data_IF_235393461544
#
_entry.id   IF_235393461544
#
_cell.length_a   1.000
_cell.length_b   1.000
_cell.length_c   1.000
_cell.angle_alpha   90.00
_cell.angle_beta   90.00
_cell.angle_gamma   90.00
#
_symmetry.space_group_name_H-M   'P 1'
#
loop_
_entity.id
_entity.type
_entity.pdbx_description
1 polymer ?
#
# COMPACT_ATOMS: atom_id res chain seq x y z
N UNK A 1 22.15 -52.59 55.40
CA UNK A 1 22.30 -51.47 55.11
C UNK A 1 22.56 -50.73 53.48
N UNK A 2 21.88 -51.34 52.73
CA UNK A 2 22.60 -50.59 51.32
C UNK A 2 21.90 -49.44 50.84
N UNK A 3 22.54 -48.01 51.35
CA UNK A 3 22.64 -46.85 50.64
C UNK A 3 22.05 -46.30 49.13
N UNK A 4 20.98 -45.95 48.38
CA UNK A 4 20.97 -45.96 47.01
C UNK A 4 21.64 -44.44 46.60
N UNK A 5 22.73 -44.33 45.97
CA UNK A 5 22.52 -43.14 45.35
C UNK A 5 22.03 -42.57 44.29
N UNK A 6 21.38 -41.77 43.85
CA UNK A 6 20.33 -41.01 42.96
C UNK A 6 21.15 -39.96 42.51
N UNK A 7 21.41 -40.47 41.03
CA UNK A 7 22.03 -39.97 40.11
C UNK A 7 20.67 -39.14 39.24
N UNK A 8 21.07 -37.78 39.81
CA UNK A 8 20.50 -36.65 38.65
C UNK A 8 21.01 -36.91 37.40
N UNK A 9 20.37 -36.91 36.60
CA UNK A 9 20.76 -36.88 34.52
C UNK A 9 20.69 -35.56 34.76
N UNK A 10 20.84 -34.40 34.39
CA UNK A 10 21.32 -32.92 33.98
C UNK A 10 21.07 -33.07 32.10
N UNK A 11 19.84 -33.03 31.75
CA UNK A 11 19.33 -32.65 30.30
C UNK A 11 19.68 -31.33 29.83
N UNK A 12 20.80 -31.78 29.08
CA UNK A 12 21.61 -29.92 28.46
C UNK A 12 20.56 -30.41 26.95
N UNK A 13 20.15 -28.84 27.35
CA UNK A 13 19.18 -28.74 26.02
C UNK A 13 19.96 -28.39 24.84
N UNK A 14 20.63 -28.95 23.97
CA UNK A 14 21.40 -28.29 22.48
C UNK A 14 20.33 -27.70 21.99
N UNK A 15 20.70 -25.86 22.27
CA UNK A 15 20.36 -25.33 21.35
C UNK A 15 20.92 -25.17 19.97
N UNK A 16 20.04 -26.03 18.94
CA UNK A 16 20.82 -26.15 17.73
C UNK A 16 20.65 -24.34 17.17
N UNK A 17 21.55 -23.89 16.98
CA UNK A 17 21.20 -22.33 16.27
C UNK A 17 21.03 -22.96 14.92
N UNK A 18 19.99 -22.18 13.92
CA UNK A 18 20.11 -22.50 13.07
C UNK A 18 20.64 -21.75 11.80
N UNK A 19 21.64 -22.48 10.95
CA UNK A 19 22.19 -21.62 10.54
C UNK A 19 21.74 -20.65 9.73
N UNK A 20 22.31 -19.14 9.85
CA UNK A 20 22.90 -18.64 8.86
C UNK A 20 22.40 -18.85 7.71
N UNK A 21 20.72 -18.60 6.89
CA UNK A 21 20.92 -18.68 5.43
C UNK A 21 21.89 -18.06 4.78
N UNK A 22 22.90 -18.67 3.82
CA UNK A 22 23.73 -17.64 3.44
C UNK A 22 22.95 -17.39 2.24
N UNK A 23 22.87 -15.88 2.22
CA UNK A 23 22.61 -15.76 1.05
C UNK A 23 22.82 -15.82 -0.63
N UNK A 24 21.45 -16.77 -0.73
CA UNK A 24 21.64 -17.01 -2.29
C UNK A 24 21.44 -16.21 -3.02
N UNK A 25 22.24 -16.49 -4.58
CA UNK A 25 21.68 -15.08 -5.54
C UNK A 25 20.30 -14.64 -5.39
N UNK A 26 20.29 -13.70 -5.40
CA UNK A 26 18.77 -12.80 -5.31
C UNK A 26 18.09 -13.49 -5.79
N UNK A 27 16.59 -14.17 -5.50
CA UNK A 27 15.70 -14.39 -5.50
C UNK A 27 14.82 -13.67 -7.66
N UNK A 28 14.66 -13.55 -7.96
CA UNK A 28 14.50 -13.02 -9.74
C UNK A 28 13.26 -12.73 -9.39
N UNK A 29 12.05 -12.89 -8.47
CA UNK A 29 10.93 -12.93 -8.79
C UNK A 29 10.46 -11.97 -7.58
N UNK A 30 9.11 -11.46 -8.25
CA UNK A 30 8.20 -10.67 -6.87
C UNK A 30 7.72 -11.41 -5.77
N UNK A 31 8.20 -11.57 -4.47
CA UNK A 31 7.31 -12.08 -3.57
C UNK A 31 6.35 -11.20 -3.11
N UNK A 32 5.18 -12.49 -2.40
CA UNK A 32 3.86 -11.97 -1.91
C UNK A 32 3.53 -13.11 -0.85
N UNK A 33 2.86 -12.58 0.09
CA UNK A 33 2.33 -13.19 1.13
C UNK A 33 1.54 -12.87 2.27
N UNK A 34 0.72 -13.67 3.07
CA UNK A 34 -0.52 -13.35 3.83
C UNK A 34 -1.60 -13.89 3.46
N UNK A 35 -3.02 -13.18 3.35
CA UNK A 35 -4.28 -13.80 2.61
C UNK A 35 -4.24 -14.08 1.23
N UNK A 36 -4.53 -15.27 0.76
CA UNK A 36 -4.74 -15.65 -0.70
C UNK A 36 -6.07 -16.21 -1.05
N UNK A 37 -7.50 -15.98 -0.14
CA UNK A 37 -8.29 -16.71 -0.69
C UNK A 37 -9.25 -16.74 -1.85
N UNK A 38 -8.67 -15.44 -2.54
CA UNK A 38 -8.95 -15.01 -3.89
C UNK A 38 -7.98 -15.37 -5.15
N UNK A 39 -6.61 -15.49 -4.48
CA UNK A 39 -5.94 -16.06 -5.41
C UNK A 39 -4.78 -14.98 -5.71
N UNK A 40 -5.12 -13.50 -4.54
CA UNK A 40 -4.13 -12.39 -4.98
C UNK A 40 -2.63 -12.58 -4.22
N UNK A 41 -2.16 -13.46 -4.19
CA UNK A 41 -0.38 -13.69 -4.43
C UNK A 41 0.15 -13.92 -5.68
N UNK A 42 -1.02 -14.51 -6.48
CA UNK A 42 -0.49 -14.62 -7.57
C UNK A 42 0.27 -15.96 -7.76
N UNK A 43 0.59 -16.59 -7.03
CA UNK A 43 1.74 -18.14 -6.94
C UNK A 43 0.70 -19.40 -7.79
N UNK A 44 -0.51 -19.09 -8.25
CA UNK A 44 -1.51 -20.23 -8.58
C UNK A 44 -1.74 -20.56 -7.73
N UNK A 45 -2.20 -20.83 -6.47
CA UNK A 45 -2.81 -21.12 -5.27
C UNK A 45 -3.81 -19.99 -4.67
N UNK A 46 -4.94 -20.43 -3.89
CA UNK A 46 -5.70 -20.09 -3.09
C UNK A 46 -5.92 -20.28 -1.45
N UNK A 47 -4.44 -20.81 -1.15
CA UNK A 47 -3.97 -21.32 0.54
C UNK A 47 -3.03 -19.61 0.61
N UNK A 48 -2.97 -19.36 1.93
CA UNK A 48 -2.16 -18.13 2.59
C UNK A 48 -0.84 -19.05 2.89
N UNK A 49 -0.05 -17.56 2.20
CA UNK A 49 1.52 -17.66 2.48
C UNK A 49 1.90 -17.39 3.91
N UNK A 50 2.80 -17.90 4.97
CA UNK A 50 3.02 -17.02 6.11
C UNK A 50 4.24 -16.88 5.91
N UNK A 51 5.23 -16.97 4.71
CA UNK A 51 6.46 -16.77 4.45
C UNK A 51 6.65 -16.11 2.86
N UNK A 52 7.00 -15.36 2.62
CA UNK A 52 7.09 -14.73 0.97
C UNK A 52 7.41 -15.83 0.26
N UNK A 53 6.39 -16.14 -0.98
CA UNK A 53 6.51 -17.17 -2.18
C UNK A 53 6.33 -16.28 -3.05
N UNK A 54 7.13 -16.83 -4.68
CA UNK A 54 7.31 -16.11 -5.65
C UNK A 54 6.24 -15.68 -6.18
N UNK A 55 5.70 -14.58 -6.85
CA UNK A 55 4.27 -14.34 -7.90
C UNK A 55 4.83 -14.83 -8.89
N UNK A 56 3.73 -15.77 -10.04
CA UNK A 56 4.15 -16.51 -11.13
C UNK A 56 4.17 -15.59 -12.36
N UNK A 57 5.61 -16.10 -13.12
CA UNK A 57 5.57 -14.81 -14.23
C UNK A 57 5.54 -13.20 -14.27
N UNK A 58 6.45 -13.14 -12.87
CA UNK A 58 6.37 -12.03 -12.73
C UNK A 58 7.49 -11.80 -12.19
N UNK A 59 9.01 -11.54 -13.08
CA UNK A 59 10.09 -11.37 -12.19
C UNK A 59 10.27 -9.83 -12.01
N UNK A 60 11.33 -10.03 -11.01
CA UNK A 60 11.46 -8.39 -10.05
C UNK A 60 12.37 -7.87 -11.17
N UNK A 61 13.42 -8.03 -11.45
CA UNK A 61 13.84 -7.08 -12.86
C UNK A 61 12.94 -6.29 -13.65
N UNK A 62 11.89 -6.97 -13.86
CA UNK A 62 11.00 -6.50 -15.06
C UNK A 62 9.77 -5.59 -14.63
N UNK A 63 9.78 -5.82 -13.16
CA UNK A 63 8.53 -4.48 -12.43
C UNK A 63 9.14 -3.37 -12.50
N UNK A 64 8.24 -2.39 -12.58
CA UNK A 64 8.59 -1.31 -12.36
C UNK A 64 7.46 -0.55 -11.14
N UNK A 65 7.00 -1.17 -10.77
CA UNK A 65 5.50 -0.95 -10.01
C UNK A 65 4.87 -1.99 -9.43
N UNK A 66 4.70 -2.74 -8.52
CA UNK A 66 3.50 -3.04 -8.07
C UNK A 66 2.35 -2.81 -6.81
N UNK A 67 1.36 -2.56 -7.25
CA UNK A 67 0.10 -1.85 -6.33
C UNK A 67 -0.93 -2.99 -5.91
N UNK A 68 -1.14 -2.92 -4.26
CA UNK A 68 -2.03 -4.04 -4.03
C UNK A 68 -3.44 -3.17 -3.55
N UNK A 69 -4.20 -4.12 -4.36
CA UNK A 69 -5.68 -3.58 -3.93
C UNK A 69 -7.08 -3.96 -3.53
N UNK A 70 -7.97 -3.95 -2.81
CA UNK A 70 -8.81 -4.85 -1.79
C UNK A 70 -8.90 -4.98 -0.62
N UNK A 71 -9.54 -5.68 -0.13
CA UNK A 71 -9.46 -6.02 1.16
C UNK A 71 -10.66 -5.17 2.02
N UNK A 72 -10.49 -5.57 3.14
CA UNK A 72 -11.58 -5.44 3.92
C UNK A 72 -12.56 -6.54 4.99
N UNK A 73 -12.94 -6.33 6.22
CA UNK A 73 -13.30 -7.40 7.81
C UNK A 73 -14.18 -8.68 6.66
N UNK A 74 -15.10 -8.36 5.96
CA UNK A 74 -15.22 -9.66 4.95
C UNK A 74 -14.92 -10.00 3.70
N UNK A 75 -13.54 -9.55 3.78
CA UNK A 75 -12.97 -10.45 2.61
C UNK A 75 -11.50 -10.18 2.00
N UNK A 76 -10.74 -11.31 2.49
CA UNK A 76 -10.44 -11.84 1.31
C UNK A 76 -10.78 -11.72 -0.26
N UNK A 77 -12.32 -11.24 0.12
CA UNK A 77 -13.00 -11.51 -1.50
C UNK A 77 -12.86 -10.06 -2.41
N UNK A 78 -12.14 -9.49 -2.00
CA UNK A 78 -11.99 -8.37 -3.32
C UNK A 78 -10.46 -8.24 -3.40
N UNK A 79 -9.45 -8.86 -2.73
CA UNK A 79 -8.01 -8.20 -2.87
C UNK A 79 -7.81 -9.01 -4.16
N UNK A 80 -6.62 -7.53 -4.78
CA UNK A 80 -6.12 -8.36 -5.74
C UNK A 80 -4.81 -7.33 -6.49
N UNK A 81 -3.84 -7.53 -7.14
CA UNK A 81 -2.72 -6.77 -7.12
C UNK A 81 -2.55 -6.20 -8.95
N UNK A 82 -2.02 -5.21 -9.24
CA UNK A 82 -1.93 -4.82 -10.33
C UNK A 82 -0.15 -4.85 -10.35
N UNK A 83 0.34 -5.49 -11.29
CA UNK A 83 2.07 -5.17 -11.40
C UNK A 83 1.94 -4.05 -13.24
N UNK A 84 2.59 -3.25 -13.12
CA UNK A 84 3.70 -2.03 -14.33
C UNK A 84 4.80 -2.64 -14.10
N UNK A 85 5.22 -3.64 -15.89
CA UNK A 85 6.51 -4.20 -15.74
C UNK A 85 7.62 -2.89 -16.77
N UNK A 86 8.28 -3.04 -16.85
CA UNK A 86 9.46 -2.00 -17.87
C UNK A 86 9.41 -1.60 -19.12
N UNK A 87 8.98 -2.45 -19.42
CA UNK A 87 8.29 -2.24 -21.03
C UNK A 87 6.92 -1.53 -21.35
N UNK A 88 6.45 -1.23 -19.91
CA UNK A 88 5.08 -0.33 -19.96
C UNK A 88 4.00 -1.42 -20.17
N UNK A 89 3.95 -3.00 -19.79
CA UNK A 89 2.90 -3.23 -20.00
C UNK A 89 2.38 -3.82 -18.69
N UNK A 90 0.61 -3.65 -18.55
CA UNK A 90 0.24 -4.34 -16.82
C UNK A 90 -0.04 -5.73 -16.69
N UNK A 91 -0.02 -5.97 -15.52
CA UNK A 91 -0.47 -7.69 -15.73
C UNK A 91 -1.54 -7.62 -13.97
N UNK A 92 -2.15 -8.26 -13.92
CA UNK A 92 -3.17 -7.90 -13.14
C UNK A 92 -3.45 -9.20 -12.48
N UNK A 93 -3.70 -9.97 -11.33
CA UNK A 93 -4.81 -11.03 -10.75
C UNK A 93 -4.92 -10.90 -9.13
N UNK A 94 -5.65 -11.85 -8.64
CA UNK A 94 -6.30 -11.69 -7.48
C UNK A 94 -8.31 -12.02 -7.66
N UNK A 95 -8.84 -10.95 -7.53
CA UNK A 95 -10.32 -10.70 -7.23
C UNK A 95 -11.26 -10.13 -8.50
N UNK A 96 -12.05 -10.40 -8.94
CA UNK A 96 -12.60 -9.87 -9.97
C UNK A 96 -13.89 -9.29 -10.25
N UNK A 97 -14.27 -9.61 -9.39
CA UNK A 97 -16.15 -9.46 -9.04
C UNK A 97 -16.77 -8.51 -9.84
N UNK A 98 -15.55 -7.21 -9.82
CA UNK A 98 -16.51 -5.81 -9.85
C UNK A 98 -15.72 -5.41 -11.45
N UNK A 99 -14.63 -6.47 -11.85
CA UNK A 99 -13.74 -5.99 -13.75
C UNK A 99 -12.56 -5.66 -13.27
N UNK A 100 -12.02 -5.68 -11.87
CA UNK A 100 -11.09 -5.03 -11.47
C UNK A 100 -9.59 -5.09 -12.21
N UNK A 101 -9.60 -6.04 -12.73
CA UNK A 101 -8.67 -6.78 -13.41
C UNK A 101 -8.69 -6.47 -14.97
N UNK A 102 -9.08 -5.62 -15.58
CA UNK A 102 -9.54 -5.12 -16.29
C UNK A 102 -9.38 -6.21 -17.72
N UNK A 103 -9.77 -7.48 -17.84
CA UNK A 103 -9.19 -8.66 -18.36
C UNK A 103 -10.31 -8.51 -19.76
N UNK A 104 -11.64 -7.91 -19.02
CA UNK A 104 -13.07 -8.10 -20.35
C UNK A 104 -13.83 -9.02 -19.46
N UNK A 105 -13.38 -9.67 -18.11
CA UNK A 105 -14.42 -10.67 -17.63
C UNK A 105 -14.67 -9.99 -15.97
N UNK A 106 -15.61 -10.56 -14.98
CA UNK A 106 -15.39 -11.06 -13.71
C UNK A 106 -15.13 -11.87 -12.70
N UNK A 107 -13.94 -12.76 -13.48
CA UNK A 107 -13.43 -14.09 -12.91
C UNK A 107 -12.52 -13.66 -12.37
N UNK A 108 -12.36 -13.79 -10.84
CA UNK A 108 -11.02 -13.85 -10.29
C UNK A 108 -10.09 -14.87 -10.83
N UNK A 109 -8.56 -14.12 -10.68
CA UNK A 109 -7.48 -14.91 -11.20
C UNK A 109 -6.34 -15.55 -10.24
N UNK A 110 -5.84 -16.69 -10.32
CA UNK A 110 -5.01 -16.44 -8.97
C UNK A 110 -3.26 -16.68 -9.48
N UNK A 111 -2.95 -16.78 -10.66
CA UNK A 111 -1.80 -15.88 -11.99
C UNK A 111 -2.15 -15.03 -12.27
N UNK A 112 -1.16 -14.01 -12.53
CA UNK A 112 -1.22 -12.69 -13.21
C UNK A 112 -1.17 -13.00 -14.99
N UNK A 113 -1.87 -12.23 -15.06
CA UNK A 113 -2.59 -12.29 -16.78
C UNK A 113 -1.95 -10.38 -17.05
N UNK A 114 -1.85 -10.63 -18.44
CA UNK A 114 -1.33 -9.22 -19.00
C UNK A 114 -2.85 -8.61 -19.48
N UNK A 115 -3.15 -7.39 -19.29
CA UNK A 115 -4.61 -6.42 -19.83
C UNK A 115 -4.23 -6.25 -21.39
N UNK A 116 -5.42 -6.80 -21.83
CA UNK A 116 -5.35 -6.64 -23.26
C UNK A 116 -5.50 -5.37 -23.52
N UNK A 117 -4.55 -5.36 -24.70
CA UNK A 117 -4.29 -3.68 -25.47
C UNK A 117 -3.86 -2.60 -24.46
N UNK A 118 -3.49 -2.81 -23.58
CA UNK A 118 -2.75 -1.65 -22.87
C UNK A 118 -1.26 -1.49 -22.37
N UNK A 119 -0.58 -0.92 -23.38
CA UNK A 119 1.23 -0.95 -23.32
C UNK A 119 1.03 0.55 -22.92
N UNK A 120 2.97 0.94 -22.81
CA UNK A 120 3.25 2.43 -22.45
C UNK A 120 2.74 3.43 -21.68
N UNK A 121 2.30 1.99 -20.69
CA UNK A 121 1.94 2.73 -18.88
C UNK A 121 3.05 3.39 -18.52
N UNK A 122 2.93 4.49 -17.90
CA UNK A 122 4.14 5.12 -17.25
C UNK A 122 3.95 4.70 -15.58
N UNK A 123 2.44 4.78 -14.96
CA UNK A 123 1.81 4.25 -13.65
C UNK A 123 0.69 3.94 -13.45
N UNK A 124 0.50 3.17 -12.38
CA UNK A 124 -0.46 2.31 -11.92
C UNK A 124 -0.77 2.94 -10.38
N UNK A 125 -2.34 2.44 -9.87
CA UNK A 125 -1.97 2.45 -8.52
C UNK A 125 -3.84 2.01 -8.34
N UNK A 126 -3.57 0.94 -7.60
CA UNK A 126 -4.62 0.02 -7.07
C UNK A 126 -6.29 0.66 -5.95
N UNK A 127 -6.71 0.77 -5.94
CA UNK A 127 -8.07 0.97 -5.08
C UNK A 127 -8.51 -0.14 -4.34
N UNK A 128 -9.22 0.27 -3.81
CA UNK A 128 -10.27 -0.54 -2.84
C UNK A 128 -11.03 -1.81 -4.14
N UNK A 129 -11.68 -1.41 -5.30
CA UNK A 129 -12.05 -2.26 -6.15
C UNK A 129 -11.91 -1.35 -7.41
N UNK A 130 -10.90 -0.60 -8.11
CA UNK A 130 -10.86 0.02 -9.07
C UNK A 130 -9.31 0.05 -9.33
N UNK A 131 -8.90 0.40 -10.82
CA UNK A 131 -7.46 0.64 -10.86
C UNK A 131 -7.27 1.81 -11.80
N UNK A 132 -6.31 2.94 -11.69
CA UNK A 132 -5.84 4.06 -12.33
C UNK A 132 -4.51 3.29 -13.01
N UNK A 133 -4.28 3.81 -14.34
CA UNK A 133 -2.62 3.72 -14.70
C UNK A 133 -3.49 5.46 -15.73
N UNK A 134 -1.71 5.34 -16.02
CA UNK A 134 -1.26 6.30 -16.64
C UNK A 134 -0.47 6.60 -17.77
N UNK A 135 -0.82 6.97 -18.89
CA UNK A 135 -0.73 6.34 -20.85
C UNK A 135 -0.65 7.49 -21.36
N UNK A 136 0.43 8.15 -22.09
CA UNK A 136 0.88 9.08 -22.63
C UNK A 136 0.52 10.44 -21.71
N UNK A 137 0.28 10.39 -20.04
CA UNK A 137 -0.36 11.78 -19.78
C UNK A 137 -1.62 11.70 -19.11
N UNK A 138 -2.29 10.70 -19.72
CA UNK A 138 -3.79 10.66 -19.75
C UNK A 138 -4.21 9.21 -18.98
N UNK A 139 -4.89 9.72 -17.96
CA UNK A 139 -5.48 8.34 -17.23
C UNK A 139 -6.16 7.60 -17.70
N UNK A 140 -6.33 6.45 -17.22
CA UNK A 140 -7.17 5.30 -17.61
C UNK A 140 -7.71 4.63 -16.25
N UNK A 141 -8.95 4.37 -15.82
CA UNK A 141 -9.82 3.72 -15.21
C UNK A 141 -10.55 2.24 -15.49
N UNK A 142 -10.46 1.49 -14.64
CA UNK A 142 -11.53 0.21 -14.77
C UNK A 142 -11.96 -0.10 -13.31
N UNK A 143 -12.93 -0.99 -13.12
CA UNK A 143 -13.69 -1.87 -11.99
C UNK A 143 -14.52 -1.46 -11.51
N UNK A 144 -14.80 -1.05 -10.28
CA UNK A 144 -15.78 -0.10 -9.60
C UNK A 144 -16.05 0.80 -9.73
N UNK A 145 -17.24 1.33 -10.47
CA UNK A 145 -17.66 3.01 -10.19
C UNK A 145 -18.96 3.53 -9.21
N UNK A 146 -19.18 2.40 -8.72
CA UNK A 146 -19.97 2.70 -7.53
C UNK A 146 -20.21 4.28 -6.86
N UNK A 147 -19.23 5.01 -6.67
CA UNK A 147 -18.87 5.74 -6.33
C UNK A 147 -18.20 7.09 -6.70
N UNK A 148 -18.53 6.34 -8.05
CA UNK A 148 -18.03 7.60 -9.38
C UNK A 148 -16.47 7.44 -9.42
N UNK A 149 -15.53 6.50 -8.71
CA UNK A 149 -14.06 6.55 -9.00
C UNK A 149 -13.17 6.31 -10.20
N UNK A 150 -14.18 6.06 -10.91
CA UNK A 150 -13.34 5.94 -12.49
C UNK A 150 -13.38 7.33 -13.62
N UNK A 151 -14.10 8.38 -12.64
CA UNK A 151 -13.59 10.13 -13.39
C UNK A 151 -14.65 9.76 -14.73
N UNK A 152 -15.78 8.93 -15.19
CA UNK A 152 -15.87 8.88 -16.80
C UNK A 152 -16.56 9.91 -17.40
N UNK A 153 -17.42 10.70 -16.16
CA UNK A 153 -18.58 11.33 -16.19
C UNK A 153 -20.26 10.74 -16.43
N UNK A 154 -19.59 9.52 -16.39
CA UNK A 154 -20.78 7.99 -16.79
C UNK A 154 -21.54 7.69 -15.27
N UNK A 155 -22.74 7.84 -14.99
CA UNK A 155 -23.52 7.24 -13.93
C UNK A 155 -23.72 6.44 -14.31
N UNK A 156 -23.07 5.08 -14.38
CA UNK A 156 -23.52 3.80 -14.28
C UNK A 156 -22.62 3.28 -12.93
N UNK A 157 -23.92 2.14 -12.40
CA UNK A 157 -22.99 0.84 -11.30
C UNK A 157 -22.19 0.00 -12.02
N UNK A 158 -22.28 -0.36 -13.17
CA UNK A 158 -22.48 -1.37 -14.16
C UNK A 158 -20.71 -1.34 -13.74
N UNK A 159 -19.65 -2.51 -12.96
CA UNK A 159 -18.37 -2.68 -13.46
C UNK A 159 -17.64 -2.78 -14.78
N UNK A 160 -16.51 -1.59 -15.14
CA UNK A 160 -15.76 -1.42 -16.17
C UNK A 160 -15.08 -2.38 -16.17
N UNK A 161 -15.02 -3.49 -16.79
CA UNK A 161 -14.38 -4.49 -16.91
C UNK A 161 -13.17 -4.06 -18.11
N UNK A 162 -12.82 -3.29 -19.06
CA UNK A 162 -11.71 -2.86 -19.56
C UNK A 162 -11.40 -1.25 -19.44
N UNK A 163 -10.42 -1.09 -19.46
CA UNK A 163 -9.66 0.34 -19.10
C UNK A 163 -10.46 1.69 -19.96
N UNK A 164 -10.94 2.33 -19.32
CA UNK A 164 -11.70 3.71 -19.87
C UNK A 164 -10.97 4.86 -19.44
N UNK A 165 -10.91 5.34 -20.74
CA UNK A 165 -10.36 7.08 -20.50
C UNK A 165 -11.01 7.59 -19.09
N UNK A 166 -9.95 8.38 -18.74
CA UNK A 166 -11.03 9.63 -17.88
C UNK A 166 -11.22 10.87 -18.39
N UNK A 167 -11.93 11.89 -17.97
CA UNK A 167 -12.51 12.72 -18.83
C UNK A 167 -11.79 14.03 -18.58
N UNK A 168 -11.53 14.72 -19.18
CA UNK A 168 -11.07 16.38 -18.87
C UNK A 168 -9.87 16.37 -17.70
N UNK A 169 -8.50 15.16 -18.15
CA UNK A 169 -7.27 15.39 -17.60
C UNK A 169 -6.17 14.96 -18.21
N UNK A 170 -5.19 15.86 -18.36
CA UNK A 170 -4.16 15.53 -19.37
C UNK A 170 -2.93 15.87 -18.47
N UNK A 171 -1.72 15.54 -19.05
CA UNK A 171 -0.19 15.97 -18.72
C UNK A 171 0.15 15.40 -16.44
N UNK A 172 -0.61 14.33 -16.92
CA UNK A 172 -0.63 13.34 -15.41
C UNK A 172 0.40 12.97 -15.54
N UNK A 173 1.48 12.85 -14.06
CA UNK A 173 2.53 12.54 -13.84
C UNK A 173 2.26 11.31 -13.02
N UNK A 174 1.18 11.41 -12.07
CA UNK A 174 1.54 10.44 -11.10
C UNK A 174 -0.04 10.15 -10.89
N UNK A 175 -0.57 9.22 -10.35
CA UNK A 175 -1.94 8.59 -10.04
C UNK A 175 -1.85 7.80 -8.85
N UNK A 176 -2.88 8.36 -7.33
CA UNK A 176 -3.06 7.60 -6.15
C UNK A 176 -4.97 7.29 -6.27
N UNK A 177 -4.96 5.46 -6.02
CA UNK A 177 -6.43 5.02 -5.75
C UNK A 177 -7.01 5.06 -4.33
N UNK A 178 -7.38 5.67 -3.55
CA UNK A 178 -7.92 5.46 -2.19
C UNK A 178 -8.79 4.49 -2.40
N UNK A 179 -9.83 3.67 -1.15
CA UNK A 179 -10.73 3.40 -1.16
C UNK A 179 -11.80 3.12 -2.63
N UNK A 180 -12.70 4.35 -2.35
CA UNK A 180 -13.47 5.01 -3.58
C UNK A 180 -13.38 6.08 -3.51
N UNK A 181 -12.09 6.22 -4.08
CA UNK A 181 -11.73 7.78 -4.95
C UNK A 181 -10.69 8.04 -5.47
N UNK A 182 -10.22 8.88 -6.68
CA UNK A 182 -9.02 8.80 -7.45
C UNK A 182 -8.30 10.05 -6.92
N UNK A 183 -7.19 10.59 -7.65
CA UNK A 183 -6.11 11.09 -7.53
C UNK A 183 -5.56 11.39 -8.46
N UNK A 184 -4.84 12.35 -9.60
CA UNK A 184 -4.11 12.52 -9.84
C UNK A 184 -3.21 13.87 -9.94
N UNK A 185 -1.72 13.52 -10.00
CA UNK A 185 -0.76 14.76 -10.03
C UNK A 185 -0.21 15.29 -11.40
N UNK A 186 -0.52 16.03 -11.37
CA UNK A 186 -0.11 16.84 -12.86
C UNK A 186 1.30 17.26 -13.18
N UNK A 187 2.24 17.69 -13.95
CA UNK A 187 2.67 17.90 -14.21
C UNK A 187 3.10 19.44 -13.78
N UNK A 188 2.65 19.82 -14.04
CA UNK A 188 2.12 21.37 -13.65
C UNK A 188 2.40 21.76 -12.12
N UNK A 189 1.98 20.54 -11.36
CA UNK A 189 2.50 20.34 -9.65
C UNK A 189 0.47 20.56 -9.03
N UNK A 190 -0.23 20.82 -9.89
CA UNK A 190 -1.82 20.52 -9.60
C UNK A 190 -1.78 19.46 -9.10
N UNK A 191 -3.27 19.21 -8.37
CA UNK A 191 -3.72 17.74 -7.57
C UNK A 191 -4.97 17.74 -8.11
N UNK A 192 -5.11 16.70 -8.63
CA UNK A 192 -6.95 16.51 -9.04
C UNK A 192 -7.67 15.24 -8.40
N UNK A 193 -8.77 15.37 -8.06
CA UNK A 193 -9.79 13.88 -7.65
C UNK A 193 -10.78 14.13 -7.85
N UNK A 194 -11.52 12.98 -7.50
CA UNK A 194 -13.04 12.49 -8.08
C UNK A 194 -13.43 11.10 -7.01
N UNK A 195 -14.35 11.09 -7.37
CA UNK A 195 -15.12 9.68 -6.86
C UNK A 195 -15.49 9.47 -5.15
N UNK A 196 -15.84 9.37 -4.16
CA UNK A 196 -16.46 9.30 -3.29
C UNK A 196 -15.79 10.77 -2.18
N UNK A 197 -17.16 11.28 -2.02
CA UNK A 197 -16.27 12.50 -1.33
C UNK A 197 -16.61 13.05 0.11
N UNK A 198 -17.53 11.72 0.88
CA UNK A 198 -17.14 11.76 2.43
C UNK A 198 -16.35 11.83 3.02
N UNK A 199 -16.31 12.76 3.99
CA UNK A 199 -15.31 12.92 5.04
C UNK A 199 -14.23 13.93 4.24
N UNK A 200 -14.11 14.67 3.32
CA UNK A 200 -13.66 15.52 3.25
C UNK A 200 -12.40 15.36 2.05
N UNK A 201 -12.60 14.03 1.55
CA UNK A 201 -11.44 13.12 1.24
C UNK A 201 -11.07 13.21 -0.02
N UNK A 202 -12.17 13.96 -1.19
CA UNK A 202 -11.70 14.93 -2.13
C UNK A 202 -10.66 16.38 -2.03
N UNK A 203 -10.67 17.00 -0.69
CA UNK A 203 -10.27 18.01 -0.97
C UNK A 203 -10.79 19.32 -0.97
N UNK A 204 -11.91 19.37 -1.84
CA UNK A 204 -12.63 20.09 -2.53
C UNK A 204 -13.24 21.37 -1.54
N UNK A 205 -13.30 21.17 -0.83
CA UNK A 205 -14.15 22.15 0.12
C UNK A 205 -15.85 21.46 0.38
N UNK A 206 -15.98 20.00 -0.08
CA UNK A 206 -17.33 19.52 -0.03
C UNK A 206 -17.29 18.05 0.08
N UNK A 207 -18.36 17.42 0.92
CA UNK A 207 -18.25 16.18 0.90
C UNK A 207 -19.18 15.08 0.11
N UNK A 208 -19.41 16.10 -1.43
CA UNK A 208 -20.27 15.07 -2.52
C UNK A 208 -19.15 14.59 -3.31
N UNK A 209 -19.93 13.60 -3.69
CA UNK A 209 -18.91 12.41 -4.79
C UNK A 209 -18.95 13.60 -6.20
N UNK A 210 -17.88 13.14 -6.75
CA UNK A 210 -17.70 13.65 -7.94
C UNK A 210 -17.67 12.93 -9.27
N UNK A 211 -18.21 12.90 -10.36
CA UNK A 211 -18.20 11.88 -11.45
C UNK A 211 -16.68 12.56 -12.39
N UNK A 212 -16.62 13.58 -12.47
CA UNK A 212 -15.46 14.24 -13.18
C UNK A 212 -14.34 14.63 -12.45
N UNK A 213 -12.95 14.40 -12.62
CA UNK A 213 -11.85 15.03 -12.48
C UNK A 213 -11.98 16.25 -11.60
N UNK A 214 -11.69 17.09 -10.65
CA UNK A 214 -11.85 18.59 -10.06
C UNK A 214 -10.42 18.59 -9.32
N UNK A 215 -9.76 19.83 -9.55
CA UNK A 215 -8.76 20.47 -8.91
C UNK A 215 -9.33 20.67 -7.25
N UNK A 216 -8.02 20.34 -6.42
CA UNK A 216 -8.05 20.35 -5.12
C UNK A 216 -7.73 22.19 -5.33
N UNK A 217 -8.43 22.84 -4.49
CA UNK A 217 -8.14 24.78 -4.81
C UNK A 217 -6.98 25.05 -4.15
N UNK A 218 -6.35 25.95 -3.27
CA UNK A 218 -5.31 26.67 -3.86
C UNK A 218 -3.98 25.80 -3.34
N UNK A 219 -4.10 24.42 -3.81
CA UNK A 219 -2.64 23.52 -3.58
C UNK A 219 -2.22 23.55 -4.90
N UNK A 220 -0.79 24.05 -5.05
CA UNK A 220 0.36 24.12 -5.61
C UNK A 220 1.53 23.73 -5.72
N UNK A 221 2.44 23.23 -6.90
CA UNK A 221 4.04 23.15 -6.71
C UNK A 221 3.97 21.73 -6.23
N UNK A 222 2.61 20.63 -5.78
CA UNK A 222 3.13 19.25 -5.61
C UNK A 222 3.99 18.51 -6.45
N UNK A 223 4.74 18.14 -5.33
CA UNK A 223 6.12 17.19 -6.00
C UNK A 223 5.44 15.80 -6.37
N UNK A 224 4.93 15.51 -4.91
CA UNK A 224 4.69 13.96 -4.70
C UNK A 224 2.88 14.11 -3.92
N UNK A 225 2.41 13.07 -4.26
CA UNK A 225 1.11 12.27 -3.30
C UNK A 225 1.05 10.79 -2.65
N UNK A 226 1.05 11.34 -1.47
CA UNK A 226 0.74 9.39 -0.78
C UNK A 226 -0.96 9.36 -0.71
N UNK A 227 -1.72 8.33 -1.11
CA UNK A 227 -3.00 8.32 -0.90
C UNK A 227 -3.44 7.26 -0.17
N UNK A 228 -3.64 7.42 1.39
CA UNK A 228 -4.40 6.32 1.62
C UNK A 228 -5.74 5.55 1.52
N UNK A 229 -6.35 5.29 2.29
CA UNK A 229 -7.95 4.51 2.31
C UNK A 229 -8.93 5.68 2.24
N UNK A 230 -8.90 7.05 2.92
CA UNK A 230 -10.06 7.65 3.32
C UNK A 230 -8.97 9.37 3.46
N UNK A 231 -7.69 9.27 3.07
CA UNK A 231 -7.15 10.99 3.63
C UNK A 231 -6.02 10.69 2.18
N UNK A 232 -5.77 12.08 2.00
CA UNK A 232 -4.40 12.33 0.98
C UNK A 232 -3.65 12.90 1.84
N UNK A 233 -1.78 12.42 1.44
CA UNK A 233 -0.97 13.69 1.81
C UNK A 233 -0.41 14.13 0.76
N UNK A 234 -0.15 15.25 0.85
CA UNK A 234 0.71 15.89 -1.00
C UNK A 234 2.19 16.65 -0.11
N UNK A 235 3.28 16.44 -0.64
CA UNK A 235 4.84 17.47 -0.31
C UNK A 235 4.68 17.96 -1.58
N UNK A 236 4.69 19.17 -0.94
CA UNK A 236 4.87 20.74 -1.84
C UNK A 236 6.73 20.48 -1.82
N UNK A 237 6.89 21.50 -2.92
CA UNK A 237 8.07 22.09 -3.70
C UNK A 237 9.18 22.40 -2.21
N UNK A 238 8.65 22.98 -1.51
CA UNK A 238 9.07 23.67 0.02
C UNK A 238 9.58 22.79 1.12
N UNK A 239 9.07 21.39 0.68
CA UNK A 239 9.09 20.69 2.04
C UNK A 239 7.76 20.42 2.96
N UNK A 240 6.90 21.09 2.41
CA UNK A 240 5.80 20.88 3.50
C UNK A 240 4.60 20.24 3.37
N UNK A 241 4.05 19.42 4.27
CA UNK A 241 2.98 18.86 4.01
C UNK A 241 1.60 18.93 4.20
N UNK A 242 1.01 18.57 3.48
CA UNK A 242 -0.72 19.27 2.94
C UNK A 242 -1.64 18.09 2.98
N UNK A 243 -2.83 17.90 4.51
CA UNK A 243 -3.02 16.62 4.52
C UNK A 243 -4.84 16.72 4.25
N UNK A 244 -5.65 16.05 3.73
CA UNK A 244 -6.83 16.12 4.12
C UNK A 244 -7.40 14.78 3.93
N UNK A 245 -8.93 14.68 3.88
CA UNK A 245 -9.96 13.51 3.86
C UNK A 245 -10.08 13.38 5.70
N UNK A 246 -10.47 12.15 6.11
CA UNK A 246 -10.69 11.53 6.90
C UNK A 246 -9.55 12.15 8.10
N UNK A 247 -10.06 12.61 9.27
CA UNK A 247 -8.90 13.03 9.97
C UNK A 247 -9.52 12.10 11.72
N UNK A 248 -10.39 11.20 11.67
CA UNK A 248 -10.74 10.97 13.16
C UNK A 248 -9.76 10.27 14.09
N UNK A 249 -8.60 9.44 13.47
CA UNK A 249 -8.20 8.59 13.92
C UNK A 249 -6.50 9.52 14.14
N UNK A 250 -6.56 10.58 13.45
CA UNK A 250 -4.89 11.84 13.66
C UNK A 250 -4.15 11.81 12.34
N UNK A 251 -4.72 10.94 11.38
CA UNK A 251 -4.14 10.47 10.43
C UNK A 251 -3.99 11.65 9.47
N UNK A 252 -4.12 13.33 9.82
CA UNK A 252 -4.29 14.22 9.06
C UNK A 252 -2.86 15.18 9.58
N UNK A 253 -2.55 14.61 10.62
CA UNK A 253 -1.06 15.33 11.61
C UNK A 253 -0.80 16.81 11.89
N UNK A 254 -2.39 17.29 12.08
CA UNK A 254 -2.82 18.46 12.02
C UNK A 254 -3.31 18.99 14.03
N UNK A 255 -2.82 17.85 14.43
CA UNK A 255 -3.30 18.20 16.34
C UNK A 255 -4.60 17.93 16.15
N UNK A 256 -5.33 17.52 15.55
CA UNK A 256 -7.15 17.28 15.76
C UNK A 256 -7.44 15.48 15.23
N UNK A 257 -8.15 15.76 15.61
CA UNK A 257 -9.41 14.15 15.54
C UNK A 257 -10.61 14.79 14.65
N UNK A 258 -10.27 15.24 13.60
CA UNK A 258 -11.80 15.70 12.35
C UNK A 258 -11.17 15.47 11.29
N UNK A 259 -12.28 15.19 10.23
CA UNK A 259 -12.42 14.85 8.92
C UNK A 259 -12.08 16.68 7.99
N UNK A 260 -10.81 16.63 7.41
CA UNK A 260 -11.20 18.01 6.64
C UNK A 260 -11.61 17.68 5.28
N UNK A 261 -12.08 18.79 4.87
CA UNK A 261 -12.43 18.30 3.28
C UNK A 261 -12.00 19.85 2.32
N UNK A 262 -10.73 20.07 3.44
CA UNK A 262 -9.87 21.32 2.31
C UNK A 262 -8.34 20.86 3.04
N UNK A 263 -7.40 21.05 2.25
CA UNK A 263 -6.01 20.75 2.67
C UNK A 263 -5.86 21.25 3.96
N UNK A 264 -4.99 20.91 5.33
CA UNK A 264 -4.21 21.14 5.88
C UNK A 264 -2.69 21.13 6.23
N UNK A 265 -2.23 21.84 7.23
CA UNK A 265 -1.12 21.34 7.30
C UNK A 265 -0.52 20.69 8.44
N UNK A 266 0.31 20.01 7.71
CA UNK A 266 0.85 18.97 8.96
C UNK A 266 1.79 19.56 10.11
N UNK A 267 1.47 19.32 11.17
CA UNK A 267 2.04 19.83 11.99
C UNK A 267 3.42 19.49 12.66
N UNK A 268 4.60 20.11 13.01
CA UNK A 268 6.04 20.01 13.52
C UNK A 268 6.86 19.05 12.78
N UNK A 269 6.95 19.28 11.19
CA UNK A 269 7.44 19.01 10.22
C UNK A 269 8.04 19.68 9.22
N UNK A 270 9.62 19.66 9.16
CA UNK A 270 10.37 20.08 8.64
C UNK A 270 11.34 19.00 7.64
N UNK A 271 11.78 19.58 6.42
CA UNK A 271 13.09 18.75 5.56
C UNK A 271 12.41 17.13 5.11
N UNK A 272 11.20 17.51 4.55
CA UNK A 272 10.48 16.49 4.49
C UNK A 272 11.09 15.94 2.94
N UNK A 273 11.50 14.16 2.98
CA UNK A 273 12.12 14.09 1.65
C UNK A 273 11.06 12.91 0.93
N UNK A 274 10.41 12.34 1.74
CA UNK A 274 9.32 11.69 1.42
C UNK A 274 7.88 11.06 2.34
N UNK A 275 6.69 10.81 1.29
CA UNK A 275 5.62 10.48 1.86
C UNK A 275 5.38 9.17 2.07
N UNK A 276 4.62 8.80 2.77
CA UNK A 276 3.57 7.25 2.76
C UNK A 276 2.10 7.37 3.46
N UNK A 277 1.26 7.14 2.94
CA UNK A 277 -0.05 6.63 3.24
C UNK A 277 -0.36 5.03 3.48
N UNK A 278 -0.89 4.73 4.40
CA UNK A 278 -1.51 3.45 4.31
C UNK A 278 -2.90 3.82 4.60
N UNK A 279 -3.60 2.26 5.07
CA UNK A 279 -5.06 2.59 5.36
C UNK A 279 -5.58 3.67 6.04
N UNK A 280 -4.82 4.18 7.16
CA UNK A 280 -5.57 5.00 8.23
C UNK A 280 -4.16 5.62 8.56
N UNK A 281 -2.86 5.37 8.63
CA UNK A 281 -1.69 5.77 9.00
C UNK A 281 -0.96 6.61 7.92
N UNK A 282 0.00 7.25 8.36
CA UNK A 282 0.86 8.24 7.26
C UNK A 282 2.27 8.26 8.01
N UNK A 283 3.05 8.78 7.29
CA UNK A 283 4.72 8.52 7.40
C UNK A 283 4.99 9.67 6.37
N UNK A 284 6.31 9.85 7.13
CA UNK A 284 7.48 11.13 6.64
C UNK A 284 8.98 10.07 6.64
N UNK A 285 10.28 10.43 5.56
CA UNK A 285 10.83 10.02 5.85
C UNK A 285 12.17 11.51 5.09
N UNK A 286 12.60 11.99 6.55
CA UNK A 286 13.35 13.16 6.86
C UNK A 286 14.71 13.05 6.05
N UNK A 287 14.95 14.45 5.09
CA UNK A 287 16.15 14.20 4.54
C UNK A 287 16.99 13.52 5.28
N UNK A 288 17.38 13.90 7.02
CA UNK A 288 18.26 12.87 7.55
C UNK A 288 18.22 11.48 7.62
N UNK A 289 17.32 10.95 6.92
CA UNK A 289 16.87 9.36 6.93
C UNK A 289 15.93 9.28 8.54
N UNK A 290 15.90 9.75 9.26
CA UNK A 290 14.87 9.28 10.27
C UNK A 290 13.21 9.95 9.61
N UNK A 291 12.43 8.65 10.10
CA UNK A 291 11.43 8.13 10.25
C UNK A 291 10.23 9.14 11.16
N UNK A 292 9.07 9.39 10.49
CA UNK A 292 7.88 9.76 11.53
C UNK A 292 6.81 9.52 10.84
N UNK A 293 5.66 8.74 12.03
CA UNK A 293 4.81 8.21 11.90
C UNK A 293 3.63 8.83 12.67
N UNK A 294 2.02 9.05 12.26
CA UNK A 294 1.23 9.52 12.83
C UNK A 294 -0.23 8.56 12.07
N UNK A 295 -1.63 8.78 13.01
CA UNK A 295 -2.82 8.47 12.72
C UNK A 295 -2.84 7.26 13.10
N UNK A 296 -3.94 6.04 13.19
CA UNK A 296 -4.28 5.00 13.76
C UNK A 296 -3.10 4.08 13.82
N UNK A 297 -3.31 3.96 15.29
CA UNK A 297 -2.25 3.05 16.17
C UNK A 297 -3.08 1.80 16.74
N UNK A 298 -4.45 1.36 16.75
CA UNK A 298 -4.61 0.31 17.42
C UNK A 298 -4.24 -1.24 17.68
N UNK A 299 -3.66 -1.46 16.34
CA UNK A 299 -2.67 -2.62 16.21
C UNK A 299 -1.23 -2.82 16.01
N UNK A 300 -0.57 -1.39 16.49
CA UNK A 300 0.56 -0.62 16.98
C UNK A 300 1.43 -0.75 15.19
N UNK A 301 0.51 -0.33 14.60
CA UNK A 301 0.72 -0.10 12.72
C UNK A 301 1.38 0.87 12.81
N UNK A 302 1.78 1.77 13.73
CA UNK A 302 3.02 3.14 13.48
C UNK A 302 4.30 2.85 14.00
N UNK A 303 4.35 1.74 14.79
CA UNK A 303 6.24 0.95 15.28
C UNK A 303 6.44 2.71 16.27
N UNK A 304 5.92 2.69 17.09
CA UNK A 304 6.12 4.51 17.93
C UNK A 304 6.08 3.16 19.42
N UNK A 305 6.22 2.03 19.15
CA UNK A 305 6.21 1.06 20.52
C UNK A 305 5.42 1.20 21.11
N UNK A 306 4.11 1.83 21.12
CA UNK A 306 2.94 2.07 21.34
C UNK A 306 1.38 1.42 21.04
N UNK A 307 0.32 1.30 21.36
CA UNK A 307 -1.14 1.01 20.31
C UNK A 307 -2.06 2.29 20.55
N UNK A 308 -1.47 3.35 20.91
CA UNK A 308 -2.36 4.92 21.00
C UNK A 308 -1.92 5.73 19.68
N UNK A 309 -3.26 5.82 18.82
CA UNK A 309 -3.44 7.13 18.21
C UNK A 309 -2.95 8.09 18.12
N UNK A 310 -1.84 8.60 17.03
CA UNK A 310 -0.81 9.96 17.03
C UNK A 310 -1.76 11.00 16.18
N UNK A 311 -2.06 12.29 16.89
CA UNK A 311 -2.70 13.25 16.34
C UNK A 311 -1.78 14.16 15.58
N UNK A 312 0.00 13.92 15.55
CA UNK A 312 1.04 14.90 15.15
C UNK A 312 1.74 13.96 15.19
N UNK A 313 2.74 13.97 14.22
CA UNK A 313 4.20 13.24 13.91
C UNK A 313 4.63 12.96 15.16
N UNK A 314 4.97 11.82 15.36
CA UNK A 314 6.01 11.06 16.14
C UNK A 314 7.21 10.19 15.44
N UNK A 315 8.72 10.35 16.15
CA UNK A 315 9.61 9.45 15.87
C UNK A 315 9.48 7.84 15.62
N UNK A 316 9.91 7.36 14.86
CA UNK A 316 9.60 5.77 14.78
C UNK A 316 11.57 5.62 15.19
N UNK A 317 12.20 5.78 16.66
CA UNK A 317 13.59 5.70 16.14
C UNK A 317 14.05 4.58 16.11
N UNK A 318 13.94 3.58 16.12
CA UNK A 318 14.66 2.02 15.43
C UNK A 318 14.11 1.97 14.29
N UNK A 319 13.46 3.17 13.28
CA UNK A 319 13.76 2.96 12.07
C UNK A 319 14.91 3.74 11.18
N UNK A 320 15.45 3.06 10.82
CA UNK A 320 16.31 3.67 9.25
C UNK A 320 16.76 3.68 8.30
N UNK A 321 17.22 3.99 7.61
CA UNK A 321 17.72 3.20 5.81
C UNK A 321 16.42 3.13 5.51
N UNK A 322 15.51 3.45 5.44
CA UNK A 322 14.37 3.16 4.51
C UNK A 322 14.05 3.67 3.03
N UNK A 323 13.53 2.79 2.62
CA UNK A 323 13.64 2.89 1.08
C UNK A 323 12.11 3.29 0.68
N UNK A 324 11.26 2.47 1.29
CA UNK A 324 9.87 2.58 0.82
C UNK A 324 8.88 2.14 2.29
N UNK A 325 7.70 2.70 2.22
CA UNK A 325 6.85 2.48 3.48
C UNK A 325 5.53 1.66 2.52
N UNK A 326 4.98 0.99 3.20
CA UNK A 326 3.50 0.42 2.77
C UNK A 326 2.63 -0.32 3.81
N UNK A 327 1.17 -0.45 3.59
CA UNK A 327 0.75 -1.01 4.89
C UNK A 327 -0.92 -1.42 4.42
N UNK A 328 -1.20 -2.55 4.80
CA UNK A 328 -2.41 -2.75 4.57
C UNK A 328 -3.79 -1.92 5.70
N UNK A 329 -4.49 -2.69 6.15
CA UNK A 329 -5.31 -2.77 7.15
C UNK A 329 -4.96 -2.13 8.64
N UNK A 330 -4.35 -3.17 9.56
CA UNK A 330 -3.49 -3.02 10.47
C UNK A 330 -1.95 -3.46 10.49
N UNK A 331 -1.18 -3.39 9.79
CA UNK A 331 -0.04 -3.79 9.58
C UNK A 331 1.22 -2.67 8.75
N UNK A 332 1.87 -2.77 8.84
CA UNK A 332 2.92 -1.84 7.76
C UNK A 332 4.24 -2.62 7.53
N UNK A 333 4.67 -2.40 6.64
CA UNK A 333 6.13 -3.16 5.94
C UNK A 333 7.36 -1.86 5.40
N UNK A 334 7.91 -2.10 5.50
CA UNK A 334 9.06 -1.11 5.13
C UNK A 334 9.78 -1.72 4.50
N UNK A 335 10.79 -1.74 3.16
CA UNK A 335 11.94 -1.85 2.60
C UNK A 335 13.02 -1.41 3.02
N UNK A 336 14.01 -1.33 3.42
CA UNK A 336 15.45 -1.04 3.33
C UNK A 336 16.85 -0.99 2.43
N UNK A 337 17.93 -0.09 3.04
CA UNK A 337 18.30 0.18 1.95
C UNK A 337 19.00 -1.03 1.57
N UNK A 338 19.17 -1.89 2.61
CA UNK A 338 20.08 -3.46 2.60
C UNK A 338 19.28 -4.29 1.75
N UNK A 339 18.72 -4.03 1.29
CA UNK A 339 17.36 -5.23 0.26
C UNK A 339 16.76 -5.99 1.78
N UNK A 340 16.47 -5.99 2.76
CA UNK A 340 15.72 -6.52 3.70
C UNK A 340 14.47 -6.08 4.07
N UNK A 341 13.17 -6.58 4.15
CA UNK A 341 11.66 -6.33 4.50
C UNK A 341 11.83 -6.42 5.85
N UNK A 342 11.60 -5.49 7.04
CA UNK A 342 10.71 -5.34 8.24
C UNK A 342 9.37 -5.14 8.14
N UNK A 343 8.44 -5.76 9.33
CA UNK A 343 7.08 -5.43 9.09
C UNK A 343 6.63 -5.50 10.74
N UNK A 344 5.72 -5.08 10.83
CA UNK A 344 5.21 -5.10 12.29
C UNK A 344 3.49 -4.43 12.15
N UNK A 345 2.67 -4.58 13.48
CA UNK A 345 1.34 -4.10 13.79
C UNK A 345 0.74 -6.27 13.89
N UNK A 346 -0.42 -6.32 12.90
CA UNK A 346 -1.33 -7.49 13.51
C UNK A 346 -0.65 -8.01 12.27
N UNK A 347 -0.80 -9.55 12.88
CA UNK A 347 -0.35 -10.34 12.42
C UNK A 347 -1.22 -12.11 12.41
N UNK A 348 -2.47 -11.69 12.33
CA UNK A 348 -3.41 -13.15 12.26
C UNK A 348 -3.52 -13.74 11.29
N UNK A 349 -3.32 -13.11 10.19
CA UNK A 349 -3.22 -13.56 8.71
C UNK A 349 -1.70 -13.76 7.94
N UNK A 350 -0.66 -14.04 8.79
CA UNK A 350 0.78 -13.85 8.37
C UNK A 350 1.06 -12.45 8.14
N UNK A 351 0.32 -11.51 7.44
CA UNK A 351 0.68 -11.06 6.33
C UNK A 351 1.83 -10.05 7.02
N UNK A 352 2.95 -10.53 8.22
CA UNK A 352 4.08 -9.67 8.17
C UNK A 352 5.38 -10.95 7.29
N UNK A 353 4.63 -12.01 6.71
CA UNK A 353 5.68 -13.02 6.21
C UNK A 353 7.30 -13.47 6.86
N UNK A 354 6.78 -13.19 8.08
CA UNK A 354 8.05 -13.71 9.21
C UNK A 354 7.78 -15.02 9.48
N UNK A 355 6.81 -15.87 8.99
CA UNK A 355 6.29 -17.28 9.35
C UNK A 355 5.80 -17.73 10.65
N UNK A 356 5.12 -16.78 10.69
CA UNK A 356 4.46 -16.96 11.91
C UNK A 356 2.66 -16.17 11.75
N UNK A 357 2.06 -16.50 12.92
CA UNK A 357 0.71 -15.73 12.83
C UNK A 357 0.21 -14.85 14.34
N UNK A 358 1.60 -14.81 14.82
CA UNK A 358 1.53 -13.95 16.07
C UNK A 358 2.14 -12.27 15.66
N UNK A 359 1.01 -11.42 16.30
CA UNK A 359 1.45 -10.26 16.28
C UNK A 359 2.30 -9.52 16.89
N UNK A 360 4.09 -9.11 16.43
CA UNK A 360 4.95 -8.96 17.53
C UNK A 360 4.87 -7.53 18.03
N UNK A 361 5.46 -7.10 19.94
CA UNK A 361 5.77 -6.37 20.27
C UNK A 361 6.15 -4.94 19.38
N UNK A 362 7.35 -5.60 18.56
CA UNK A 362 7.85 -4.98 17.35
C UNK A 362 7.87 -5.15 16.08
N UNK A 363 9.10 -4.78 15.64
CA UNK A 363 9.26 -5.10 13.95
C UNK A 363 10.19 -6.62 14.15
N UNK A 364 9.81 -7.41 13.09
CA UNK A 364 10.05 -8.65 12.63
C UNK A 364 10.73 -8.53 11.17
N UNK A 365 11.25 -9.55 10.63
CA UNK A 365 11.85 -9.82 9.70
C UNK A 365 11.07 -10.53 8.54
N UNK A 366 10.58 -10.30 6.78
CA UNK A 366 10.23 -10.85 5.80
C UNK A 366 11.00 -11.35 5.15
N UNK A 367 12.22 -10.65 5.04
CA UNK A 367 13.19 -10.92 3.62
C UNK A 367 14.35 -10.49 4.52
N UNK A 368 15.71 -11.27 4.85
CA UNK A 368 16.51 -10.81 5.13
C UNK A 368 17.61 -9.56 4.60
N UNK A 369 18.45 -9.14 5.10
CA UNK A 369 19.67 -8.30 4.24
C UNK A 369 20.00 -9.18 3.05
N UNK A 370 20.36 -8.41 1.97
CA UNK A 370 20.83 -8.97 0.68
C UNK A 370 19.79 -9.44 -0.13
N UNK A 371 18.39 -9.76 0.16
CA UNK A 371 17.05 -10.19 -0.59
C UNK A 371 16.78 -8.94 -1.87
N UNK A 372 17.84 -7.90 -1.87
CA UNK A 372 17.63 -6.76 -2.81
C UNK A 372 16.43 -6.47 -3.33
N UNK A 373 15.47 -6.53 -2.30
CA UNK A 373 14.21 -5.59 -2.59
C UNK A 373 14.02 -4.31 -2.31
N UNK A 374 13.58 -3.47 -3.01
CA UNK A 374 13.77 -1.66 -3.12
C UNK A 374 11.87 -1.24 -2.79
N UNK A 375 11.54 -2.14 -2.94
CA UNK A 375 9.79 -1.68 -2.76
C UNK A 375 8.91 -2.40 -1.99
N UNK A 376 8.05 -2.48 -1.34
CA UNK A 376 7.28 -2.88 -0.73
C UNK A 376 5.80 -2.22 -1.34
N UNK A 377 4.85 -3.54 -1.25
CA UNK A 377 3.30 -3.02 -1.17
C UNK A 377 2.39 -3.76 -0.80
N UNK A 378 1.08 -3.26 -0.12
CA UNK A 378 0.11 -4.18 0.26
C UNK A 378 -0.95 -4.09 0.20
N UNK A 379 -2.68 -4.97 0.09
CA UNK A 379 -3.32 -5.03 -0.44
C UNK A 379 -4.36 -3.53 0.57
N UNK A 380 -4.61 -2.73 -0.05
CA UNK A 380 -5.21 -1.89 0.05
C UNK A 380 -6.25 -1.56 2.29
N UNK A 381 -6.57 -2.60 2.06
CA UNK A 381 -7.31 -2.63 3.31
C UNK A 381 -7.10 -4.06 3.70
N UNK A 382 -6.62 -4.82 3.02
CA UNK A 382 -6.22 -6.28 3.22
C UNK A 382 -5.25 -6.94 3.93
N UNK A 383 -4.72 -7.86 4.07
CA UNK A 383 -3.56 -8.68 4.84
C UNK A 383 -2.69 -9.43 4.33
N UNK A 384 -2.19 -8.59 2.68
CA UNK A 384 -1.56 -9.46 2.32
C UNK A 384 -0.56 -8.47 1.48
N UNK A 385 0.86 -8.66 1.60
CA UNK A 385 1.88 -7.74 1.20
C UNK A 385 2.95 -8.06 -0.15
N UNK A 386 3.59 -7.59 -0.20
CA UNK A 386 4.39 -7.91 -1.88
C UNK A 386 5.78 -7.01 -1.80
N UNK A 387 6.91 -7.56 -1.90
CA UNK A 387 8.07 -7.33 -2.25
C UNK A 387 8.88 -7.33 -3.62
N UNK A 388 9.14 -5.89 -4.20
CA UNK A 388 9.81 -6.18 -4.98
C UNK A 388 11.15 -5.19 -5.53
#
# INVERSE_FOLDING_TARGET
MRSLLLAALAATALVTATPAHAAGPADPWVRAWGENGVGQLGNGSVLAQQTPAAVMGVARDDVRKVSGGGGGAAAAANAFAVALLNDGTVKTWGANTTGQLGNGTTTSQSFPSTVAGLSGVSDVSAGLNHVLAVKGGRVLAWGSNVSKQLGTGQDTTNPYKNPMTVQSLDKVKDVGAGCDFSVALRQDGTVWTWGAGANGRLGTGANTNRETPQQVPDLTDVESVAVGCEHVLALTADGAIKAWGKGTEGQLGDDKKADSPTPVDVAYLDAVARIFATNGSSFAVLDDGSVQAWGKNDARQLGDGTNANRTTPVPIDTLRDVQDIAGGGDFTLAALVDGSVIGWGANAAAQLGDGTVVSPPGTTTALPPGSGVTHVTATKTGKSGFAY
#
